data_IF_369819830555
#
_entry.id   IF_369819830555
#
_cell.length_a   1.000
_cell.length_b   1.000
_cell.length_c   1.000
_cell.angle_alpha   90.00
_cell.angle_beta   90.00
_cell.angle_gamma   90.00
#
_symmetry.space_group_name_H-M   'P 1'
#
loop_
_entity.id
_entity.type
_entity.pdbx_description
1 polymer ?
#
# COMPACT_ATOMS: atom_id res chain seq x y z
N UNK A 1 -5.17 -34.42 -16.15
CA UNK A 1 -6.24 -34.52 -15.15
C UNK A 1 -7.24 -33.94 -16.28
N UNK A 2 -8.48 -34.64 -15.88
CA UNK A 2 -9.62 -33.72 -16.60
C UNK A 2 -9.86 -32.27 -15.26
N UNK A 3 -10.31 -31.36 -15.92
CA UNK A 3 -10.88 -29.84 -15.13
C UNK A 3 -12.20 -30.42 -13.93
N UNK A 4 -11.90 -30.83 -12.56
CA UNK A 4 -12.96 -30.68 -12.01
C UNK A 4 -14.04 -29.65 -11.93
N UNK A 5 -15.64 -30.35 -11.63
CA UNK A 5 -16.50 -29.40 -12.27
C UNK A 5 -16.54 -27.85 -11.03
N UNK A 6 -17.85 -27.25 -11.69
CA UNK A 6 -17.78 -25.75 -10.73
C UNK A 6 -18.50 -26.49 -9.62
N UNK A 7 -17.08 -25.98 -8.58
CA UNK A 7 -17.47 -26.09 -6.83
C UNK A 7 -19.04 -25.05 -6.98
N UNK A 8 -19.98 -25.86 -6.46
CA UNK A 8 -20.69 -24.80 -5.79
C UNK A 8 -20.69 -24.49 -4.22
N UNK A 9 -20.21 -22.82 -4.21
CA UNK A 9 -19.82 -22.29 -3.17
C UNK A 9 -20.88 -21.77 -2.67
N UNK A 10 -21.39 -22.85 -1.61
CA UNK A 10 -22.59 -22.00 -0.52
C UNK A 10 -21.82 -20.61 -0.18
N UNK A 11 -22.08 -19.27 -0.76
CA UNK A 11 -22.64 -18.37 -0.53
C UNK A 11 -23.44 -18.34 1.12
N UNK A 12 -22.28 -18.48 2.29
CA UNK A 12 -22.48 -18.07 3.79
C UNK A 12 -24.08 -16.22 3.60
N UNK A 13 -25.00 -16.56 3.66
CA UNK A 13 -26.12 -16.10 3.74
C UNK A 13 -25.56 -14.87 4.39
N UNK A 14 -25.83 -13.59 4.35
CA UNK A 14 -25.42 -12.34 5.43
C UNK A 14 -25.65 -13.00 6.54
N UNK A 15 -25.28 -13.39 7.80
CA UNK A 15 -26.37 -13.27 8.70
C UNK A 15 -26.44 -11.75 8.79
N UNK A 16 -27.82 -11.29 8.52
CA UNK A 16 -28.87 -9.96 8.63
C UNK A 16 -28.81 -9.88 10.17
N UNK A 17 -27.76 -9.44 10.99
CA UNK A 17 -28.01 -8.56 11.95
C UNK A 17 -29.09 -7.91 11.90
N UNK A 18 -29.89 -8.00 12.79
CA UNK A 18 -31.41 -7.71 13.06
C UNK A 18 -30.81 -6.05 12.94
N UNK A 19 -31.39 -5.09 11.97
CA UNK A 19 -30.73 -3.69 12.10
C UNK A 19 -32.20 -3.18 13.21
N UNK A 20 -31.96 -3.18 14.09
CA UNK A 20 -32.54 -2.20 15.20
C UNK A 20 -31.22 -1.69 16.19
N UNK A 21 -31.23 -0.34 16.11
CA UNK A 21 -30.81 0.52 16.38
C UNK A 21 -28.80 0.53 16.01
N UNK A 22 -29.03 1.27 14.89
CA UNK A 22 -27.91 2.36 14.83
C UNK A 22 -28.62 3.93 13.69
N UNK A 23 -29.02 5.05 13.94
CA UNK A 23 -29.08 6.03 13.77
C UNK A 23 -28.32 6.85 13.08
N UNK A 24 -27.97 6.40 11.61
CA UNK A 24 -27.15 7.45 10.76
C UNK A 24 -27.26 7.89 9.46
N UNK A 25 -27.87 9.25 9.82
CA UNK A 25 -28.39 10.09 8.58
C UNK A 25 -27.38 9.72 6.73
N UNK A 26 -28.24 10.51 5.90
CA UNK A 26 -27.40 10.38 4.56
C UNK A 26 -25.90 10.88 4.73
N UNK A 27 -25.45 10.34 3.96
CA UNK A 27 -23.38 10.74 3.44
C UNK A 27 -23.23 12.42 3.96
N UNK A 28 -24.13 13.68 3.95
CA UNK A 28 -23.73 14.66 4.48
C UNK A 28 -23.76 15.00 6.21
N UNK A 29 -23.59 13.83 6.88
CA UNK A 29 -23.95 14.11 8.33
C UNK A 29 -22.68 13.95 9.21
N UNK A 30 -21.28 14.04 8.77
CA UNK A 30 -20.39 13.94 9.19
C UNK A 30 -19.70 15.06 9.89
N UNK A 31 -20.18 15.50 11.07
CA UNK A 31 -20.04 16.42 11.71
C UNK A 31 -18.13 16.88 11.40
N UNK A 32 -17.01 15.92 10.98
CA UNK A 32 -15.75 16.61 11.22
C UNK A 32 -15.32 15.64 9.93
N UNK A 33 -14.44 16.15 8.92
CA UNK A 33 -14.12 15.79 7.44
C UNK A 33 -13.10 14.37 8.30
N UNK A 34 -13.96 13.14 7.42
CA UNK A 34 -13.06 11.99 7.48
C UNK A 34 -11.66 11.96 7.08
N UNK A 35 -10.94 12.84 6.31
CA UNK A 35 -9.52 13.26 5.86
C UNK A 35 -8.90 13.55 6.91
N UNK A 36 -9.40 14.50 8.13
CA UNK A 36 -8.91 15.02 8.69
C UNK A 36 -8.51 14.76 10.47
N UNK A 37 -9.48 13.90 10.52
CA UNK A 37 -9.87 13.13 11.90
C UNK A 37 -10.17 11.78 12.12
N UNK A 38 -9.57 11.01 13.36
CA UNK A 38 -9.55 9.76 13.52
C UNK A 38 -11.04 9.68 14.04
N UNK A 39 -11.78 8.21 13.89
CA UNK A 39 -12.87 8.25 14.74
C UNK A 39 -12.88 8.11 16.70
N UNK A 40 -11.80 8.73 17.13
CA UNK A 40 -11.81 8.08 18.65
C UNK A 40 -10.95 7.39 19.07
N UNK A 41 -11.52 6.33 20.32
CA UNK A 41 -11.26 5.51 21.48
C UNK A 41 -12.50 4.10 20.47
N UNK A 42 -13.68 4.80 20.16
CA UNK A 42 -14.83 4.11 20.20
C UNK A 42 -14.78 3.00 18.57
N UNK A 43 -13.82 3.85 17.86
CA UNK A 43 -13.63 3.13 16.87
C UNK A 43 -13.17 1.57 17.14
N UNK A 44 -13.79 0.36 16.10
CA UNK A 44 -13.29 -1.25 16.01
C UNK A 44 -11.66 -1.04 15.96
N UNK A 45 -11.75 -1.76 17.19
CA UNK A 45 -10.18 -2.42 17.08
C UNK A 45 -8.97 -2.70 15.86
N UNK A 46 -10.11 -3.30 15.23
CA UNK A 46 -9.07 -3.93 13.47
C UNK A 46 -8.45 -2.87 12.88
N UNK A 47 -9.41 -1.95 12.86
CA UNK A 47 -9.23 0.05 11.70
C UNK A 47 -7.74 -0.21 12.27
N UNK A 48 -7.22 -0.15 13.30
CA UNK A 48 -6.03 0.38 13.95
C UNK A 48 -5.10 -0.54 13.81
N UNK A 49 -5.22 -1.64 13.15
CA UNK A 49 -4.52 -3.02 12.85
C UNK A 49 -4.29 -2.91 10.97
N UNK A 50 -4.93 -2.24 10.24
CA UNK A 50 -4.83 -1.78 8.83
C UNK A 50 -3.49 -1.38 8.33
N UNK A 51 -2.75 -1.95 7.45
CA UNK A 51 -1.30 -1.02 7.35
C UNK A 51 -1.98 -0.22 6.29
N UNK A 52 -1.31 1.25 6.59
CA UNK A 52 -1.87 2.34 5.34
C UNK A 52 -0.54 3.28 4.90
N UNK A 53 -1.12 3.54 3.52
CA UNK A 53 -0.03 4.77 3.57
C UNK A 53 -0.98 6.46 3.24
N UNK A 54 0.09 6.68 3.75
CA UNK A 54 -0.34 8.60 3.62
C UNK A 54 0.61 9.25 2.32
N UNK A 55 -0.23 9.68 1.56
CA UNK A 55 -0.38 10.60 0.61
C UNK A 55 1.01 9.74 -0.34
N UNK A 56 0.80 8.52 -0.67
CA UNK A 56 1.48 7.73 -1.60
C UNK A 56 0.26 7.88 -2.99
N UNK A 57 0.34 8.87 -3.70
CA UNK A 57 -0.25 9.21 -4.59
C UNK A 57 0.02 10.38 -5.98
N UNK A 58 -0.78 11.00 -6.33
CA UNK A 58 -0.12 12.25 -6.83
C UNK A 58 0.22 13.54 -6.55
N UNK A 59 2.03 13.76 -6.05
CA UNK A 59 1.85 14.30 -4.79
C UNK A 59 3.34 13.77 -4.22
N UNK A 60 4.27 14.44 -3.26
CA UNK A 60 5.20 13.68 -2.45
C UNK A 60 4.76 14.16 -0.87
N UNK A 61 4.39 13.21 0.17
CA UNK A 61 4.28 13.29 0.85
C UNK A 61 5.35 14.41 1.89
N UNK A 62 6.68 14.44 1.34
CA UNK A 62 7.46 15.45 1.73
C UNK A 62 8.22 16.89 1.34
N UNK A 63 7.23 17.14 0.47
CA UNK A 63 7.63 18.82 -0.07
C UNK A 63 6.51 19.11 0.28
N UNK A 64 7.28 20.87 0.43
CA UNK A 64 6.44 21.82 1.19
C UNK A 64 5.23 21.79 0.70
N UNK A 65 4.42 21.46 -0.43
CA UNK A 65 3.29 21.94 -0.13
C UNK A 65 2.71 21.23 -0.16
N UNK A 66 2.85 19.62 0.00
CA UNK A 66 2.20 18.52 0.60
C UNK A 66 2.27 18.17 2.35
N UNK A 67 3.30 18.69 3.02
CA UNK A 67 4.27 17.73 4.20
C UNK A 67 3.19 18.85 5.67
N UNK A 68 2.40 20.00 5.81
CA UNK A 68 1.37 19.90 6.44
C UNK A 68 0.02 18.76 6.75
N UNK A 69 -0.73 18.80 5.37
CA UNK A 69 -1.11 17.85 4.97
C UNK A 69 -0.79 16.42 6.06
N UNK A 70 0.44 15.94 5.44
CA UNK A 70 1.49 14.19 5.89
C UNK A 70 1.13 14.71 7.47
N UNK A 71 1.99 15.40 8.13
CA UNK A 71 1.56 15.31 9.38
C UNK A 71 0.68 15.52 10.28
N UNK A 72 -0.40 16.32 9.70
CA UNK A 72 -1.55 16.38 10.27
C UNK A 72 -2.41 14.69 10.39
N UNK A 73 -2.18 13.85 9.09
CA UNK A 73 -2.31 12.10 9.34
C UNK A 73 -1.40 11.46 10.39
N UNK A 74 -0.05 11.89 10.38
CA UNK A 74 0.98 11.17 11.24
C UNK A 74 0.15 11.71 12.26
N UNK A 75 0.02 12.85 12.98
CA UNK A 75 -0.32 13.16 14.19
C UNK A 75 -1.79 12.11 14.50
N UNK A 76 -2.86 12.07 13.98
CA UNK A 76 -4.22 11.29 13.80
C UNK A 76 -3.57 9.81 13.64
N UNK A 77 -2.97 9.37 13.20
CA UNK A 77 -2.12 7.87 13.53
C UNK A 77 -1.39 7.13 14.45
N UNK A 78 -1.36 8.46 15.90
CA UNK A 78 -0.11 8.18 16.67
C UNK A 78 -0.32 7.11 17.21
N UNK A 79 -1.75 6.72 17.56
CA UNK A 79 -2.03 5.57 18.19
C UNK A 79 -2.55 4.13 17.42
N UNK A 80 -2.06 4.41 15.77
CA UNK A 80 -1.66 3.12 15.19
C UNK A 80 -1.38 2.20 15.35
N UNK A 81 -2.07 1.05 15.01
CA UNK A 81 -0.73 -0.80 15.22
C UNK A 81 -0.18 -1.05 14.77
N UNK A 82 -0.45 -0.66 12.95
CA UNK A 82 -0.31 -1.22 11.74
C UNK A 82 1.16 -0.42 11.53
N UNK A 83 1.72 -1.13 10.51
CA UNK A 83 2.89 -0.15 10.16
C UNK A 83 2.53 1.04 8.94
N UNK A 84 2.58 2.06 9.18
CA UNK A 84 2.34 3.52 8.11
C UNK A 84 3.48 3.56 7.11
N UNK A 85 3.25 3.47 6.60
CA UNK A 85 3.87 3.62 4.41
C UNK A 85 3.90 5.10 3.78
N UNK A 86 5.05 5.68 3.76
CA UNK A 86 5.67 7.08 3.60
C UNK A 86 6.38 7.11 2.44
N UNK A 87 5.87 7.18 1.03
CA UNK A 87 6.63 6.96 -0.12
C UNK A 87 7.12 8.57 -0.90
N UNK A 88 8.66 8.57 -0.67
CA UNK A 88 8.78 9.94 -0.74
C UNK A 88 10.33 10.12 -2.06
N UNK A 89 10.57 10.81 -2.47
CA UNK A 89 11.40 11.51 -3.68
C UNK A 89 12.20 13.10 -3.37
N UNK A 90 11.50 13.69 -2.07
CA UNK A 90 11.70 15.13 -1.67
C UNK A 90 13.14 15.45 -1.55
N UNK A 91 13.34 16.54 -2.06
CA UNK A 91 14.89 17.05 -1.71
C UNK A 91 14.92 17.67 -0.40
N UNK A 92 16.68 17.90 -0.43
CA UNK A 92 16.63 18.11 1.29
C UNK A 92 15.97 19.29 1.43
N UNK A 93 15.32 20.02 2.35
CA UNK A 93 14.17 21.16 3.04
C UNK A 93 14.29 21.07 4.41
N UNK A 94 15.22 22.27 4.88
CA UNK A 94 15.30 22.17 6.50
C UNK A 94 13.58 22.65 7.48
N UNK A 95 13.07 23.02 6.67
CA UNK A 95 11.62 23.72 7.11
C UNK A 95 10.50 22.25 7.05
N UNK A 96 10.59 21.80 5.74
CA UNK A 96 10.11 20.17 5.94
C UNK A 96 10.82 18.95 6.98
N UNK A 97 11.89 19.03 7.18
CA UNK A 97 12.80 18.58 8.43
C UNK A 97 12.58 18.80 9.75
N UNK A 98 12.25 20.02 10.03
CA UNK A 98 11.39 20.80 11.28
C UNK A 98 10.30 20.49 11.46
N UNK A 99 8.67 20.37 10.22
CA UNK A 99 8.13 19.98 10.22
C UNK A 99 8.25 18.41 10.75
N UNK A 100 8.69 17.48 10.37
CA UNK A 100 8.68 16.13 10.24
C UNK A 100 9.45 15.76 11.64
N UNK A 101 10.23 16.27 12.62
CA UNK A 101 10.04 16.08 14.30
C UNK A 101 9.27 16.57 14.88
N UNK A 102 8.16 17.10 14.48
CA UNK A 102 7.07 17.19 15.23
C UNK A 102 6.49 16.16 15.49
N UNK A 103 6.55 15.11 14.34
CA UNK A 103 5.96 13.74 14.65
C UNK A 103 6.32 12.78 14.35
N UNK A 104 8.30 12.81 15.16
CA UNK A 104 8.74 11.49 15.22
C UNK A 104 8.54 10.76 16.31
N UNK A 105 7.66 11.08 17.17
CA UNK A 105 6.79 10.06 18.09
C UNK A 105 6.14 8.92 17.66
N UNK A 106 5.77 9.46 16.19
CA UNK A 106 4.81 8.17 15.85
C UNK A 106 5.43 6.89 14.99
N UNK A 107 5.57 5.77 15.74
CA UNK A 107 6.32 4.93 16.11
C UNK A 107 6.34 3.94 14.62
N UNK A 108 5.36 3.41 14.23
CA UNK A 108 5.03 2.57 12.97
C UNK A 108 5.30 3.61 11.44
N UNK A 109 5.78 4.85 11.58
CA UNK A 109 6.13 5.48 10.23
C UNK A 109 7.47 4.66 9.79
N UNK A 110 6.80 3.93 8.59
CA UNK A 110 8.07 3.61 7.78
C UNK A 110 8.36 4.22 6.51
N UNK A 111 9.49 4.73 6.24
CA UNK A 111 9.62 5.99 4.94
C UNK A 111 10.39 4.88 3.93
N UNK A 112 10.13 4.71 2.72
CA UNK A 112 10.30 4.58 1.73
C UNK A 112 10.98 5.46 0.85
N UNK A 113 11.80 5.66 1.20
CA UNK A 113 12.60 6.77 0.14
C UNK A 113 13.11 6.22 -1.21
N UNK A 114 12.48 6.40 -2.47
CA UNK A 114 12.98 6.23 -3.60
C UNK A 114 14.16 6.87 -4.07
N UNK A 115 14.73 6.60 -4.20
CA UNK A 115 16.17 6.32 -4.86
C UNK A 115 16.58 5.72 -6.57
N UNK A 116 16.63 6.21 -7.67
CA UNK A 116 16.68 5.66 -8.96
C UNK A 116 17.94 6.54 -9.42
N UNK A 117 18.17 7.40 -9.26
CA UNK A 117 19.66 8.10 -10.15
C UNK A 117 19.08 8.45 -11.25
N UNK A 118 17.72 9.73 -11.17
CA UNK A 118 17.59 10.00 -12.24
C UNK A 118 17.23 11.61 -12.10
N UNK A 119 17.51 12.22 -11.22
CA UNK A 119 17.47 13.50 -11.11
C UNK A 119 16.34 14.19 -10.71
N UNK A 120 15.31 12.98 -10.34
CA UNK A 120 13.71 13.85 -10.81
C UNK A 120 13.37 14.93 -9.99
N UNK A 121 12.70 16.04 -10.74
CA UNK A 121 12.54 17.17 -9.87
C UNK A 121 13.60 18.35 -10.18
N UNK A 122 14.20 17.48 -10.75
CA UNK A 122 15.86 18.30 -11.13
C UNK A 122 17.33 18.67 -9.58
N UNK A 123 16.75 17.34 -8.59
CA UNK A 123 17.05 17.08 -7.46
C UNK A 123 18.37 16.13 -7.79
N UNK A 124 19.70 16.54 -7.45
CA UNK A 124 20.51 15.82 -7.31
C UNK A 124 20.52 14.37 -6.76
N UNK A 125 21.21 13.52 -7.17
CA UNK A 125 21.76 12.31 -6.37
C UNK A 125 22.16 12.49 -4.96
N UNK A 126 23.21 13.39 -4.37
CA UNK A 126 23.63 13.99 -3.46
C UNK A 126 22.78 14.51 -2.73
N UNK A 127 22.27 14.97 -2.85
CA UNK A 127 21.55 16.15 -2.19
C UNK A 127 20.00 14.98 -1.20
N UNK A 128 19.95 13.85 -2.10
CA UNK A 128 18.81 13.07 -1.93
C UNK A 128 19.32 12.35 -1.00
N UNK A 129 20.28 11.87 -1.35
CA UNK A 129 21.15 10.87 0.05
C UNK A 129 21.23 11.68 1.12
N UNK A 130 21.86 13.08 1.05
CA UNK A 130 21.69 13.79 2.17
C UNK A 130 20.26 14.28 2.96
N UNK A 131 19.28 13.95 1.76
CA UNK A 131 18.25 13.91 2.74
C UNK A 131 17.75 12.93 3.27
N UNK A 132 17.98 11.25 2.76
CA UNK A 132 18.28 10.61 3.45
C UNK A 132 18.54 10.06 4.86
N UNK A 133 19.92 10.42 4.52
CA UNK A 133 20.20 10.27 6.24
C UNK A 133 19.66 11.53 7.34
N UNK A 134 19.33 12.67 6.77
CA UNK A 134 18.75 13.54 7.82
C UNK A 134 16.89 12.99 8.07
N UNK A 135 16.55 12.10 7.12
CA UNK A 135 14.98 11.46 7.74
C UNK A 135 15.48 10.49 8.40
N UNK A 136 16.24 9.41 8.36
CA UNK A 136 16.85 8.13 8.91
C UNK A 136 16.69 8.88 10.63
N UNK A 137 17.44 10.08 10.97
CA UNK A 137 17.17 10.21 12.11
C UNK A 137 16.16 10.36 12.88
N UNK A 138 15.34 11.21 12.20
CA UNK A 138 14.11 11.46 12.54
C UNK A 138 13.27 10.24 12.58
N UNK A 139 13.19 9.48 11.43
CA UNK A 139 12.29 8.23 11.44
C UNK A 139 13.59 6.83 11.13
N UNK A 140 13.94 5.97 11.83
CA UNK A 140 14.69 5.02 12.16
C UNK A 140 13.93 3.68 11.07
N UNK A 141 13.01 4.00 10.82
CA UNK A 141 12.50 3.06 9.92
C UNK A 141 12.65 3.06 8.76
N UNK A 142 13.72 4.30 8.07
CA UNK A 142 14.02 4.89 6.75
C UNK A 142 14.66 3.45 6.27
N UNK A 143 14.50 3.63 4.81
CA UNK A 143 15.14 2.32 3.86
C UNK A 143 15.08 2.83 2.56
N UNK A 144 16.51 2.27 1.28
CA UNK A 144 16.20 2.94 0.23
C UNK A 144 15.22 1.72 -0.57
N UNK A 145 14.45 2.41 -1.47
CA UNK A 145 13.10 1.86 -2.18
C UNK A 145 14.06 1.90 -4.01
N UNK A 146 14.17 1.28 -4.44
CA UNK A 146 14.34 1.67 -5.73
C UNK A 146 13.25 1.31 -6.94
N UNK A 147 12.40 2.11 -6.80
CA UNK A 147 11.47 2.71 -7.79
C UNK A 147 11.18 3.94 -8.81
N UNK A 148 11.53 3.63 -9.89
CA UNK A 148 11.78 2.48 -10.69
C UNK A 148 12.91 2.07 -11.21
N UNK A 149 13.46 1.24 -11.17
CA UNK A 149 14.61 0.95 -11.98
C UNK A 149 13.66 0.61 -13.89
N UNK A 150 14.82 1.62 -14.43
CA UNK A 150 14.67 1.41 -16.07
C UNK A 150 15.34 1.37 -17.13
N UNK A 151 14.96 0.19 -17.74
CA UNK A 151 16.03 -0.43 -18.73
C UNK A 151 16.70 1.22 -19.14
N UNK A 152 17.80 0.68 -19.88
CA UNK A 152 18.90 1.69 -20.82
C UNK A 152 18.59 2.96 -19.67
N UNK A 153 18.39 3.25 -18.67
CA UNK A 153 17.76 4.71 -18.07
C UNK A 153 19.10 4.58 -16.86
N UNK A 154 19.02 3.53 -15.45
CA UNK A 154 19.11 3.25 -14.30
C UNK A 154 19.42 2.20 -13.75
N UNK A 155 19.84 0.86 -15.04
CA UNK A 155 19.76 -0.16 -14.60
C UNK A 155 21.19 -0.67 -15.10
N UNK A 156 22.07 0.45 -15.24
CA UNK A 156 23.58 -0.34 -15.37
C UNK A 156 24.24 -0.58 -14.25
N UNK A 157 25.75 -1.45 -13.85
CA UNK A 157 25.77 -1.82 -12.92
C UNK A 157 26.67 -1.24 -11.99
N UNK A 158 26.99 0.04 -12.67
CA UNK A 158 27.42 1.36 -11.59
C UNK A 158 26.59 2.22 -10.23
N UNK A 159 24.86 1.93 -11.38
CA UNK A 159 24.53 2.87 -11.06
C UNK A 159 23.78 2.07 -9.73
N UNK A 160 23.61 0.80 -10.18
CA UNK A 160 22.75 -0.45 -9.23
C UNK A 160 23.82 -0.64 -7.62
N UNK A 161 25.30 -0.55 -8.01
CA UNK A 161 26.14 -0.49 -7.34
C UNK A 161 26.06 0.74 -6.41
N UNK A 162 26.07 1.82 -6.74
CA UNK A 162 25.69 3.12 -6.10
C UNK A 162 24.08 3.08 -5.08
N UNK A 163 23.20 2.75 -6.16
CA UNK A 163 21.55 2.56 -5.13
C UNK A 163 22.17 1.83 -4.04
N UNK A 164 22.93 0.59 -3.56
CA UNK A 164 23.33 -0.47 -2.97
C UNK A 164 24.31 -0.23 -1.82
N UNK A 165 25.46 0.70 -2.27
CA UNK A 165 25.78 1.87 -1.26
C UNK A 165 25.29 2.49 -0.42
N UNK A 166 24.90 3.79 -0.67
CA UNK A 166 23.82 4.25 -0.21
C UNK A 166 22.64 3.67 0.81
N UNK A 167 22.57 2.95 0.62
CA UNK A 167 21.56 1.83 1.57
C UNK A 167 22.43 1.22 2.56
N UNK A 168 23.46 0.72 2.51
CA UNK A 168 24.77 -0.05 3.20
C UNK A 168 25.12 1.18 4.41
N UNK A 169 25.36 2.89 3.89
CA UNK A 169 25.98 3.47 4.41
C UNK A 169 25.00 4.15 4.92
N UNK A 170 23.77 4.16 5.26
CA UNK A 170 22.79 5.27 5.89
C UNK A 170 21.54 4.09 6.73
N UNK A 171 21.08 3.05 5.70
CA UNK A 171 19.80 2.19 6.11
C UNK A 171 19.88 0.96 6.53
N UNK A 172 20.63 0.27 6.09
CA UNK A 172 21.39 -1.19 6.19
C UNK A 172 19.81 -1.93 5.55
N UNK A 173 18.84 -1.52 4.35
CA UNK A 173 17.75 -2.46 4.18
C UNK A 173 17.38 -1.60 2.46
N UNK A 174 17.17 -2.65 2.08
CA UNK A 174 16.61 -2.14 0.02
C UNK A 174 15.51 -2.52 0.01
N UNK A 175 14.32 -1.80 -0.51
CA UNK A 175 13.09 -2.68 -1.43
C UNK A 175 14.06 -2.44 -2.77
N UNK A 176 13.68 -3.65 -3.35
CA UNK A 176 13.78 -3.84 -4.14
C UNK A 176 12.18 -3.39 -5.65
N UNK A 177 12.54 -2.57 -6.18
CA UNK A 177 11.07 -1.83 -6.79
C UNK A 177 10.77 -2.94 -7.90
N UNK A 178 9.69 -2.41 -9.05
CA UNK A 178 9.39 -3.23 -9.93
C UNK A 178 11.00 -2.54 -11.01
N UNK A 179 11.16 -3.33 -11.73
CA UNK A 179 12.08 -3.28 -12.76
C UNK A 179 10.53 -2.58 -14.30
N UNK A 180 11.04 -1.45 -15.10
CA UNK A 180 10.11 -1.39 -16.06
C UNK A 180 10.83 -1.34 -17.24
N UNK A 181 10.04 -1.66 -18.55
CA UNK A 181 10.80 -1.59 -19.78
C UNK A 181 10.44 -0.32 -20.07
N UNK A 182 11.24 0.07 -21.42
CA UNK A 182 11.21 1.32 -21.87
C UNK A 182 10.08 2.08 -22.25
N UNK A 183 8.65 1.67 -21.75
CA UNK A 183 7.06 2.03 -22.13
C UNK A 183 6.41 2.08 -20.81
N UNK A 184 7.59 1.47 -19.82
CA UNK A 184 7.21 2.10 -18.46
C UNK A 184 6.31 0.47 -17.80
N UNK A 185 6.32 -0.40 -18.78
CA UNK A 185 5.64 -1.48 -17.88
C UNK A 185 6.54 -2.44 -17.33
N UNK A 186 5.91 -3.10 -16.13
CA UNK A 186 6.43 -3.55 -15.16
C UNK A 186 7.04 -4.73 -15.88
N UNK A 187 8.37 -5.22 -16.20
CA UNK A 187 8.90 -6.60 -16.33
C UNK A 187 9.86 -7.01 -15.66
N UNK A 188 9.92 -8.39 -15.62
CA UNK A 188 10.76 -9.23 -14.52
C UNK A 188 11.82 -9.60 -15.23
N UNK A 189 13.19 -8.18 -15.11
CA UNK A 189 14.29 -9.22 -16.10
C UNK A 189 14.77 -9.67 -14.66
N UNK A 190 15.33 -11.01 -14.48
CA UNK A 190 15.79 -11.89 -13.30
C UNK A 190 17.36 -10.95 -13.52
N UNK A 191 18.26 -10.83 -14.48
CA UNK A 191 19.65 -10.46 -14.34
C UNK A 191 19.64 -9.01 -13.12
N UNK A 192 19.10 -8.32 -13.41
CA UNK A 192 19.05 -6.95 -13.12
C UNK A 192 18.51 -7.19 -11.51
N UNK A 193 18.12 -8.05 -11.31
CA UNK A 193 17.11 -7.83 -9.40
C UNK A 193 18.40 -8.77 -9.10
N UNK A 194 18.66 -10.18 -9.53
CA UNK A 194 19.77 -10.78 -8.90
C UNK A 194 21.04 -10.11 -8.24
N UNK A 195 21.89 -8.88 -9.79
CA UNK A 195 23.09 -8.19 -9.46
C UNK A 195 22.62 -7.15 -8.72
N UNK A 196 20.99 -6.43 -8.20
CA UNK A 196 21.02 -5.73 -7.45
C UNK A 196 21.24 -6.23 -5.91
N UNK A 197 20.65 -7.63 -5.92
CA UNK A 197 20.67 -8.54 -4.72
C UNK A 197 21.93 -9.03 -4.22
N UNK A 198 23.25 -9.50 -5.11
CA UNK A 198 24.42 -9.43 -4.63
C UNK A 198 25.26 -8.21 -4.45
N UNK A 199 25.07 -7.57 -4.99
CA UNK A 199 25.49 -6.15 -4.17
C UNK A 199 25.01 -5.64 -3.09
N UNK A 200 24.01 -5.54 -2.57
CA UNK A 200 23.37 -5.75 -1.21
C UNK A 200 23.96 -6.81 -0.26
N UNK A 201 24.26 -7.90 -0.89
CA UNK A 201 24.50 -9.25 0.10
C UNK A 201 25.85 -9.30 0.14
N UNK A 202 26.70 -8.73 -0.58
CA UNK A 202 28.25 -8.23 -0.57
C UNK A 202 28.00 -7.18 0.24
N UNK A 203 27.29 -6.06 0.35
CA UNK A 203 27.13 -4.92 1.81
C UNK A 203 26.69 -5.18 3.01
N UNK A 204 26.34 -6.37 3.20
CA UNK A 204 25.58 -6.43 4.13
C UNK A 204 23.93 -5.81 3.76
N UNK A 205 23.42 -5.09 3.16
CA UNK A 205 21.96 -5.08 3.31
C UNK A 205 21.04 -5.85 3.06
N UNK A 206 20.08 -5.84 3.75
CA UNK A 206 18.66 -7.00 3.48
C UNK A 206 18.20 -6.12 2.30
N UNK A 207 17.83 -6.83 1.70
CA UNK A 207 16.75 -6.93 0.69
C UNK A 207 15.65 -7.51 0.62
N UNK A 208 14.34 -6.90 0.56
CA UNK A 208 13.17 -7.20 0.53
C UNK A 208 12.61 -6.57 -1.28
N UNK A 209 11.43 -7.69 -1.72
CA UNK A 209 10.89 -7.71 -2.95
C UNK A 209 9.38 -6.82 -2.76
N UNK A 210 8.60 -6.80 -1.80
CA UNK A 210 8.16 -5.63 -1.07
C UNK A 210 8.03 -4.90 0.27
N UNK A 211 7.59 -3.52 -0.19
CA UNK A 211 7.74 -2.89 0.55
C UNK A 211 6.52 -3.27 1.89
N UNK A 212 5.75 -4.17 2.06
CA UNK A 212 4.84 -4.37 3.01
C UNK A 212 5.25 -5.93 3.92
N UNK A 213 6.79 -6.63 3.03
CA UNK A 213 7.53 -7.39 3.27
C UNK A 213 8.48 -6.81 4.28
N UNK A 214 8.96 -5.97 4.43
CA UNK A 214 9.80 -4.49 5.31
C UNK A 214 9.10 -4.05 6.04
N UNK A 215 8.27 -3.26 5.93
CA UNK A 215 7.56 -2.99 6.86
C UNK A 215 6.54 -4.03 8.08
N UNK A 216 6.58 -5.35 7.70
CA UNK A 216 5.98 -6.39 8.52
C UNK A 216 7.05 -6.85 9.12
N UNK A 217 8.71 -7.02 8.79
CA UNK A 217 9.62 -7.22 9.06
C UNK A 217 10.30 -6.71 10.54
N UNK A 218 10.21 -5.29 10.08
CA UNK A 218 10.83 -4.06 11.03
C UNK A 218 9.80 -4.24 12.26
N UNK A 219 8.69 -4.14 11.90
CA UNK A 219 7.82 -4.26 13.08
C UNK A 219 7.38 -5.97 13.89
N UNK A 220 8.43 -6.88 13.62
CA UNK A 220 8.05 -8.41 13.99
C UNK A 220 6.58 -8.69 13.82
N UNK A 221 6.03 -8.35 12.23
CA UNK A 221 4.45 -8.80 11.62
C UNK A 221 4.75 -9.90 11.15
N UNK A 222 3.66 -10.57 10.65
CA UNK A 222 3.55 -11.65 9.70
C UNK A 222 2.82 -10.54 8.63
N UNK A 223 3.78 -10.88 7.27
CA UNK A 223 3.29 -10.45 6.21
C UNK A 223 1.92 -10.60 5.54
N UNK A 224 1.61 -9.26 5.30
CA UNK A 224 -0.17 -9.15 4.92
C UNK A 224 -0.40 -9.42 3.30
N UNK A 225 0.95 -9.86 2.76
CA UNK A 225 1.16 -10.20 1.32
C UNK A 225 1.45 -12.14 1.49
N UNK A 226 2.38 -12.39 2.00
CA UNK A 226 3.95 -13.52 1.58
C UNK A 226 2.51 -14.37 3.40
N UNK A 227 2.88 -15.95 3.00
CA UNK A 227 2.27 -16.55 4.07
C UNK A 227 0.64 -16.71 4.46
N UNK A 228 0.57 -16.46 3.07
CA UNK A 228 -0.99 -16.81 3.56
C UNK A 228 -1.72 -18.06 4.22
N UNK A 229 -2.44 -18.07 4.92
CA UNK A 229 -3.35 -19.23 5.67
C UNK A 229 -4.59 -18.96 5.49
N UNK A 230 -5.37 -20.12 6.38
CA UNK A 230 -7.15 -19.79 6.30
C UNK A 230 -7.34 -18.67 6.80
N UNK A 231 -8.44 -18.10 6.49
CA UNK A 231 -9.25 -17.10 6.41
C UNK A 231 -9.53 -16.79 8.35
N UNK A 232 -8.83 -15.32 8.33
CA UNK A 232 -9.18 -14.79 9.91
C UNK A 232 -9.66 -13.59 9.48
N UNK A 233 -10.75 -12.66 10.96
CA UNK A 233 -11.08 -11.87 10.75
C UNK A 233 -12.57 -11.72 9.50
N UNK A 234 -13.23 -12.95 9.24
CA UNK A 234 -14.35 -13.10 8.53
C UNK A 234 -15.53 -11.90 8.89
N UNK A 235 -15.52 -11.99 10.35
CA UNK A 235 -16.46 -10.85 10.94
C UNK A 235 -16.28 -9.45 10.26
N UNK A 236 -15.11 -9.22 10.08
CA UNK A 236 -14.69 -7.74 9.67
C UNK A 236 -15.14 -7.03 8.16
N UNK A 237 -15.24 -8.49 7.15
CA UNK A 237 -15.63 -8.46 5.89
C UNK A 237 -16.91 -8.80 6.12
N UNK A 238 -17.90 -8.62 7.24
CA UNK A 238 -19.48 -8.91 7.36
C UNK A 238 -19.95 -7.41 7.52
N UNK A 239 -18.72 -7.11 8.64
CA UNK A 239 -18.95 -5.28 8.60
C UNK A 239 -18.87 -4.37 8.35
N UNK A 240 -18.11 -4.48 6.99
CA UNK A 240 -18.02 -3.73 5.70
C UNK A 240 -18.77 -4.18 4.74
N UNK A 241 -19.84 -5.16 4.95
CA UNK A 241 -21.04 -5.47 4.01
C UNK A 241 -19.93 -6.41 2.30
N UNK A 242 -19.18 -7.02 2.81
CA UNK A 242 -18.89 -7.84 1.39
C UNK A 242 -19.60 -9.03 1.48
N UNK A 243 -20.41 -9.67 0.39
CA UNK A 243 -20.46 -10.93 0.62
C UNK A 243 -19.33 -12.04 -0.12
N UNK A 244 -19.38 -12.86 0.57
CA UNK A 244 -18.20 -13.73 0.38
C UNK A 244 -18.32 -15.13 0.86
N UNK A 245 -18.10 -16.24 -0.07
CA UNK A 245 -18.28 -17.73 0.16
C UNK A 245 -17.00 -17.52 0.88
N UNK A 246 -16.42 -19.39 1.38
CA UNK A 246 -15.25 -20.07 1.58
C UNK A 246 -14.90 -21.18 0.99
N UNK A 247 -14.00 -21.11 0.05
CA UNK A 247 -13.34 -22.19 -0.34
C UNK A 247 -12.06 -22.79 -0.38
N UNK A 248 -11.31 -24.00 0.11
CA UNK A 248 -10.41 -24.21 0.25
C UNK A 248 -9.26 -23.29 0.47
N UNK A 249 -9.71 -23.19 2.17
CA UNK A 249 -9.18 -22.39 3.28
C UNK A 249 -8.61 -20.55 2.02
N UNK A 250 -9.76 -20.26 1.49
CA UNK A 250 -9.81 -19.16 0.46
C UNK A 250 -10.88 -18.28 0.57
N UNK A 251 -10.83 -17.09 0.50
CA UNK A 251 -12.27 -16.12 0.27
C UNK A 251 -12.49 -16.17 -0.96
N UNK A 252 -13.97 -16.07 -1.64
CA UNK A 252 -14.57 -16.02 -2.70
C UNK A 252 -15.46 -15.08 -2.71
N UNK A 253 -14.94 -13.93 -3.81
CA UNK A 253 -15.91 -13.03 -3.91
C UNK A 253 -16.19 -13.15 -5.14
N UNK A 254 -17.96 -13.14 -4.81
CA UNK A 254 -18.73 -13.22 -6.76
C UNK A 254 -18.24 -12.07 -7.84
N UNK A 255 -18.22 -11.28 -7.05
CA UNK A 255 -17.75 -9.97 -8.14
C UNK A 255 -16.49 -8.81 -7.19
N UNK A 256 -15.89 -8.25 -7.96
CA UNK A 256 -15.04 -7.85 -7.16
C UNK A 256 -13.95 -7.19 -8.21
N UNK A 257 -12.90 -6.39 -7.61
CA UNK A 257 -11.53 -5.78 -8.27
C UNK A 257 -10.48 -5.84 -7.85
N UNK A 258 -9.41 -5.70 -8.24
CA UNK A 258 -8.15 -5.92 -7.74
C UNK A 258 -7.83 -5.46 -6.62
N UNK A 259 -8.39 -4.03 -6.56
CA UNK A 259 -8.70 -3.39 -5.07
C UNK A 259 -8.76 -4.38 -4.12
N UNK A 260 -10.17 -4.73 -4.05
CA UNK A 260 -10.96 -5.83 -3.15
C UNK A 260 -10.12 -7.06 -2.93
N UNK A 261 -9.15 -7.57 -3.76
CA UNK A 261 -7.97 -8.84 -3.89
C UNK A 261 -7.22 -8.47 -2.99
N UNK A 262 -7.20 -7.33 -3.04
CA UNK A 262 -5.85 -6.69 -1.96
C UNK A 262 -6.09 -6.40 -0.88
N UNK A 263 -7.25 -5.87 -0.64
CA UNK A 263 -7.63 -5.20 0.68
C UNK A 263 -8.43 -6.75 1.88
N UNK A 264 -9.26 -7.76 0.85
CA UNK A 264 -9.62 -8.99 1.82
C UNK A 264 -8.21 -9.52 1.74
N UNK A 265 -7.43 -9.52 1.41
CA UNK A 265 -6.50 -10.19 1.58
C UNK A 265 -5.63 -9.92 2.74
N UNK A 266 -5.14 -8.67 2.70
CA UNK A 266 -4.65 -8.04 4.00
C UNK A 266 -5.19 -8.03 5.15
N UNK A 267 -6.49 -8.01 5.23
CA UNK A 267 -7.77 -8.12 6.42
C UNK A 267 -7.60 -9.36 6.46
N UNK A 268 -7.93 -10.78 5.93
CA UNK A 268 -7.92 -12.08 6.07
C UNK A 268 -6.81 -12.55 6.29
N UNK A 269 -5.57 -12.34 5.67
CA UNK A 269 -4.23 -13.10 5.89
C UNK A 269 -4.18 -14.30 5.23
N UNK A 270 -5.33 -14.46 3.75
CA UNK A 270 -5.77 -15.89 3.39
C UNK A 270 -5.36 -15.25 2.02
N UNK A 271 -5.73 -16.45 0.90
CA UNK A 271 -5.90 -16.02 -0.22
C UNK A 271 -7.39 -15.78 -0.74
N UNK A 272 -7.56 -14.60 -1.90
CA UNK A 272 -8.54 -14.13 -2.72
C UNK A 272 -9.14 -14.55 -3.78
N UNK A 273 -10.04 -15.16 -4.19
CA UNK A 273 -10.62 -15.45 -5.35
C UNK A 273 -11.74 -14.62 -5.80
N UNK A 274 -11.68 -14.21 -7.17
CA UNK A 274 -12.95 -13.34 -7.63
C UNK A 274 -13.49 -14.05 -8.88
N UNK A 275 -14.76 -14.34 -9.06
CA UNK A 275 -15.51 -14.76 -10.15
C UNK A 275 -15.35 -13.78 -10.93
N UNK A 276 -16.01 -12.55 -11.40
CA UNK A 276 -15.95 -11.34 -12.05
C UNK A 276 -15.07 -10.21 -11.08
N UNK A 277 -14.18 -10.32 -12.37
CA UNK A 277 -13.30 -9.17 -11.83
C UNK A 277 -13.58 -7.66 -12.91
N UNK A 278 -14.51 -6.97 -11.83
CA UNK A 278 -14.95 -5.68 -13.33
C UNK A 278 -14.20 -4.41 -13.32
N UNK A 279 -12.56 -4.33 -12.23
CA UNK A 279 -11.58 -3.82 -12.90
C UNK A 279 -10.05 -4.28 -12.40
N UNK A 280 -9.19 -3.80 -12.99
CA UNK A 280 -8.19 -4.13 -12.38
C UNK A 280 -7.26 -2.65 -11.76
N UNK A 281 -8.10 -1.84 -11.53
CA UNK A 281 -7.64 -0.85 -10.50
C UNK A 281 -7.86 -1.40 -8.93
N UNK A 282 -6.88 -0.27 -8.13
CA UNK A 282 -7.09 -0.84 -7.26
C UNK A 282 -7.94 -0.20 -6.24
N UNK A 283 -9.35 0.34 -6.48
CA UNK A 283 -10.23 0.64 -6.14
C UNK A 283 -11.23 -0.19 -5.58
N UNK A 284 -11.79 0.21 -4.42
CA UNK A 284 -12.50 -1.00 -3.49
C UNK A 284 -14.06 -0.65 -3.86
N UNK A 285 -14.67 -2.24 -3.90
CA UNK A 285 -16.20 -2.31 -3.87
C UNK A 285 -17.00 -2.02 -3.19
N UNK A 286 -16.64 -1.50 -2.39
CA UNK A 286 -17.27 -0.96 -1.17
C UNK A 286 -18.15 0.56 -1.23
N UNK A 287 -19.53 0.36 -0.64
CA UNK A 287 -20.24 1.60 -1.03
C UNK A 287 -19.42 2.86 -0.22
N UNK A 288 -18.95 3.90 -0.94
CA UNK A 288 -18.65 5.15 -0.45
C UNK A 288 -18.61 6.58 -0.82
N UNK A 289 -19.81 6.31 -1.54
CA UNK A 289 -20.57 7.53 -2.14
C UNK A 289 -19.75 8.31 -3.50
N UNK A 290 -19.30 9.04 -3.08
CA UNK A 290 -18.19 10.18 -3.98
C UNK A 290 -16.83 9.49 -3.90
N UNK A 291 -16.80 9.32 -2.83
CA UNK A 291 -15.34 8.84 -2.20
C UNK A 291 -14.61 7.64 -2.33
N UNK A 292 -13.43 7.70 -3.09
CA UNK A 292 -12.29 6.73 -3.81
C UNK A 292 -11.84 6.07 -2.55
N UNK A 293 -12.24 4.67 -2.12
CA UNK A 293 -11.46 3.69 -1.24
C UNK A 293 -10.56 2.84 -2.13
N UNK A 294 -9.18 3.12 -1.82
CA UNK A 294 -8.46 2.25 -2.36
C UNK A 294 -7.65 1.04 -1.56
N UNK A 295 -7.18 0.05 -2.04
CA UNK A 295 -6.18 -0.87 -1.47
C UNK A 295 -5.25 -1.74 -2.41
N UNK A 296 -3.57 -0.51 -2.52
CA UNK A 296 -2.25 -1.33 -3.25
C UNK A 296 -2.23 -2.85 -2.74
N UNK A 297 -1.58 -3.52 -3.70
CA UNK A 297 -0.60 -4.75 -2.99
C UNK A 297 -0.50 -4.93 -1.69
N UNK A 298 -0.21 -3.68 -1.52
CA UNK A 298 0.76 -3.52 0.29
C UNK A 298 0.02 -2.40 1.12
N UNK A 299 -0.60 -1.54 0.81
CA UNK A 299 -1.74 -0.32 1.43
C UNK A 299 -3.02 -0.33 1.27
N UNK A 300 -3.66 0.03 2.43
CA UNK A 300 -4.67 1.42 2.10
C UNK A 300 -4.23 2.17 2.04
N UNK A 301 -5.03 3.07 0.69
CA UNK A 301 -4.34 4.19 0.47
C UNK A 301 -5.13 5.75 1.09
N UNK A 302 -4.36 6.35 2.12
CA UNK A 302 -4.92 7.36 2.72
C UNK A 302 -4.10 8.28 1.96
N UNK A 303 -4.67 9.47 0.64
CA UNK A 303 -3.90 10.16 0.11
C UNK A 303 -4.72 11.54 -0.46
N UNK A 304 -4.38 12.62 -0.76
CA UNK A 304 -4.77 13.70 -1.01
C UNK A 304 -4.30 13.81 -2.51
N UNK A 305 -4.06 14.40 -3.93
CA UNK A 305 -3.34 14.55 -4.66
C UNK A 305 -3.24 15.93 -5.13
N UNK A 306 -2.64 16.84 -5.21
CA UNK A 306 -2.19 18.22 -5.52
C UNK A 306 -1.83 18.46 -6.52
N UNK A 307 -1.98 19.75 -7.12
CA UNK A 307 -1.39 20.06 -8.48
C UNK A 307 -0.01 19.77 -8.81
N UNK A 308 0.47 19.78 -7.55
CA UNK A 308 2.70 19.97 -7.83
C UNK A 308 2.96 18.90 -6.94
N UNK A 309 4.35 18.25 -7.89
CA UNK A 309 4.85 17.27 -7.68
C UNK A 309 6.25 17.19 -8.21
N UNK A 310 6.80 16.60 -8.27
CA UNK A 310 8.47 16.08 -8.90
C UNK A 310 8.19 15.70 -10.04
N UNK A 311 7.06 15.70 -10.39
CA UNK A 311 6.64 15.89 -12.63
C UNK A 311 7.58 14.59 -13.10
N UNK A 312 7.84 13.38 -12.28
CA UNK A 312 8.70 12.03 -13.11
C UNK A 312 7.96 12.51 -14.47
N UNK A 313 8.69 12.01 -15.53
CA UNK A 313 8.49 12.00 -16.59
C UNK A 313 7.99 10.24 -17.12
N UNK A 314 8.43 9.10 -16.26
CA UNK A 314 7.75 8.35 -15.75
C UNK A 314 6.78 7.76 -14.97
N UNK A 315 6.28 8.50 -14.34
CA UNK A 315 5.40 8.72 -13.26
C UNK A 315 4.42 7.85 -14.18
N UNK A 316 3.84 6.54 -13.00
CA UNK A 316 2.32 5.32 -13.52
C UNK A 316 1.00 6.26 -12.88
N UNK A 317 1.79 6.97 -12.40
CA UNK A 317 0.34 7.81 -11.69
C UNK A 317 -0.47 8.58 -12.61
N UNK A 318 0.18 9.30 -13.82
CA UNK A 318 0.18 10.39 -14.51
C UNK A 318 -0.74 9.02 -15.92
N UNK A 319 -0.77 7.76 -15.53
CA UNK A 319 -1.52 6.82 -16.61
C UNK A 319 -2.95 5.87 -16.24
N UNK A 320 -2.90 6.64 -14.83
CA UNK A 320 -4.20 5.72 -14.14
C UNK A 320 -5.47 7.11 -14.31
N UNK A 321 -6.88 6.68 -14.81
CA UNK A 321 -7.57 7.29 -15.06
C UNK A 321 -8.11 8.78 -13.49
N UNK A 322 -8.26 7.80 -12.60
CA UNK A 322 -8.34 8.61 -11.71
C UNK A 322 -7.70 9.37 -10.24
N UNK A 323 -6.51 9.30 -11.25
CA UNK A 323 -5.22 9.98 -10.46
C UNK A 323 -4.43 10.71 -11.21
N UNK A 324 -4.84 11.23 -11.86
CA UNK A 324 -4.29 12.08 -12.59
C UNK A 324 -3.65 13.29 -12.06
N UNK A 325 -2.98 14.35 -12.97
CA UNK A 325 -2.85 15.80 -12.10
C UNK A 325 -3.92 16.63 -12.34
N UNK A 326 -4.44 16.22 -10.91
CA UNK A 326 -6.01 16.56 -10.52
C UNK A 326 -6.31 16.35 -8.82
N UNK A 327 -7.06 17.55 -8.36
CA UNK A 327 -6.99 17.36 -6.66
C UNK A 327 -8.20 16.54 -6.74
N UNK A 328 -7.56 15.47 -6.28
CA UNK A 328 -8.63 14.36 -5.83
C UNK A 328 -8.26 13.54 -4.54
N UNK A 329 -9.01 12.96 -3.44
CA UNK A 329 -8.97 12.22 -2.02
C UNK A 329 -9.24 10.91 -2.35
N UNK A 330 -8.01 9.81 -1.63
CA UNK A 330 -8.33 8.82 -1.85
C UNK A 330 -8.52 7.81 -0.63
N UNK A 331 -9.32 7.57 -0.07
CA UNK A 331 -9.45 6.88 0.99
C UNK A 331 -9.71 7.65 1.98
N UNK A 332 -9.70 7.59 3.48
CA UNK A 332 -10.09 7.78 4.68
C UNK A 332 -9.13 7.44 5.79
N UNK A 333 -9.43 8.18 6.80
CA UNK A 333 -8.10 7.77 8.19
C UNK A 333 -9.19 6.30 8.46
N UNK A 334 -8.07 5.12 8.79
CA UNK A 334 -8.80 3.51 8.66
C UNK A 334 -9.79 3.31 9.84
N UNK A 335 -9.96 4.06 10.98
CA UNK A 335 -11.30 4.32 11.91
C UNK A 335 -12.40 4.70 11.33
N UNK A 336 -12.17 5.74 10.43
CA UNK A 336 -13.37 6.19 9.73
C UNK A 336 -14.11 5.03 8.90
N UNK A 337 -13.41 4.16 8.38
CA UNK A 337 -13.67 3.60 7.18
C UNK A 337 -15.04 2.48 7.45
N UNK A 338 -15.20 2.24 8.93
CA UNK A 338 -16.48 1.64 9.30
C UNK A 338 -17.61 2.41 8.41
N UNK A 339 -17.81 3.62 9.50
CA UNK A 339 -18.76 4.26 8.95
C UNK A 339 -19.02 5.28 7.82
N UNK A 340 -17.88 5.20 6.90
CA UNK A 340 -17.94 5.63 5.63
C UNK A 340 -18.67 4.40 4.47
N UNK A 341 -18.68 3.55 5.21
CA UNK A 341 -19.05 2.03 4.43
C UNK A 341 -20.42 1.57 5.13
N UNK A 342 -20.97 1.73 6.53
CA UNK A 342 -22.19 1.42 6.85
C UNK A 342 -23.31 2.81 6.44
N UNK A 343 -22.27 3.84 6.03
CA UNK A 343 -23.47 5.27 5.86
C UNK A 343 -23.81 5.70 4.67
N UNK A 344 -23.52 4.89 3.67
CA UNK A 344 -23.42 5.06 2.32
C UNK A 344 -23.90 3.88 1.16
N UNK A 345 -25.02 4.23 0.75
CA UNK A 345 -26.05 3.06 -0.43
C UNK A 345 -24.93 2.96 -1.45
N UNK A 346 -24.52 4.19 -1.87
CA UNK A 346 -23.65 4.45 -3.54
C UNK A 346 -22.43 3.72 -3.52
N UNK A 347 -22.10 2.90 -4.36
CA UNK A 347 -20.85 2.41 -4.59
C UNK A 347 -20.13 3.37 -5.96
N UNK A 348 -18.97 2.87 -6.40
CA UNK A 348 -18.14 3.35 -7.61
C UNK A 348 -19.11 2.48 -8.75
N UNK A 349 -19.56 3.63 -9.80
CA UNK A 349 -19.79 3.36 -10.80
C UNK A 349 -18.49 2.75 -11.79
N UNK A 350 -18.11 2.00 -12.11
CA UNK A 350 -17.20 1.21 -12.37
C UNK A 350 -17.53 0.86 -13.94
N UNK A 351 -18.39 1.28 -14.71
CA UNK A 351 -18.62 1.16 -16.04
C UNK A 351 -17.85 2.76 -16.86
N UNK A 352 -17.95 3.51 -16.10
CA UNK A 352 -17.57 4.93 -16.35
C UNK A 352 -15.94 4.46 -16.94
N UNK A 353 -15.10 3.97 -16.62
CA UNK A 353 -13.69 3.56 -16.74
C UNK A 353 -12.99 3.26 -17.78
N UNK A 354 -12.29 3.63 -18.87
CA UNK A 354 -12.46 3.32 -20.11
C UNK A 354 -11.27 1.95 -20.31
N UNK A 355 -10.13 2.31 -19.48
CA UNK A 355 -8.98 1.81 -19.46
C UNK A 355 -8.55 0.34 -19.03
N UNK A 356 -8.83 -0.53 -18.61
CA UNK A 356 -8.93 -1.55 -17.87
C UNK A 356 -8.96 -2.65 -18.64
N UNK A 357 -7.51 -2.97 -19.05
CA UNK A 357 -7.38 -3.92 -19.53
C UNK A 357 -7.78 -5.35 -18.92
N UNK A 358 -8.87 -6.12 -18.72
CA UNK A 358 -8.75 -7.30 -17.92
C UNK A 358 -7.71 -8.19 -18.47
N UNK A 359 -7.43 -8.84 -16.91
CA UNK A 359 -6.64 -9.94 -17.77
C UNK A 359 -7.45 -11.45 -18.31
N UNK A 360 -7.40 -11.64 -20.25
CA UNK A 360 -8.22 -13.01 -20.46
C UNK A 360 -8.13 -14.23 -19.84
N UNK A 361 -8.54 -14.63 -19.47
CA UNK A 361 -9.06 -15.94 -18.43
C UNK A 361 -9.96 -16.79 -18.80
N UNK A 362 -8.85 -17.55 -18.97
CA UNK A 362 -9.74 -19.39 -19.89
C UNK A 362 -10.83 -20.10 -18.83
N UNK A 363 -10.35 -19.53 -17.61
CA UNK A 363 -11.08 -20.67 -15.92
C UNK A 363 -12.08 -20.07 -15.09
N UNK A 364 -12.68 -18.60 -15.57
CA UNK A 364 -13.28 -17.92 -14.83
C UNK A 364 -12.91 -17.76 -13.72
N UNK A 365 -12.01 -17.36 -13.05
CA UNK A 365 -11.86 -16.90 -11.43
C UNK A 365 -10.26 -16.01 -11.32
N UNK A 366 -9.89 -15.53 -10.70
CA UNK A 366 -9.15 -14.03 -10.56
C UNK A 366 -8.62 -14.16 -9.31
N UNK A 367 -7.30 -14.39 -9.35
CA UNK A 367 -6.38 -14.24 -8.19
C UNK A 367 -5.06 -12.71 -8.10
N UNK A 368 -4.74 -12.57 -7.04
CA UNK A 368 -3.32 -12.06 -6.89
C UNK A 368 -2.44 -11.98 -7.86
N UNK A 369 -2.27 -13.64 -8.82
CA UNK A 369 -0.93 -14.10 -9.13
C UNK A 369 -1.58 -13.31 -10.45
N UNK A 370 -3.19 -13.63 -10.98
CA UNK A 370 -3.10 -12.35 -12.10
C UNK A 370 -3.47 -11.56 -12.32
N UNK A 371 -3.44 -10.89 -11.65
CA UNK A 371 -3.43 -8.68 -11.79
C UNK A 371 -1.60 -8.36 -11.08
N UNK A 372 -1.28 -9.17 -10.23
CA UNK A 372 -0.13 -8.61 -10.13
C UNK A 372 1.28 -9.66 -10.14
N UNK A 373 2.07 -8.87 -10.47
CA UNK A 373 3.81 -9.61 -10.45
C UNK A 373 4.00 -10.44 -9.23
N UNK A 374 3.67 -11.91 -9.01
CA UNK A 374 4.64 -12.43 -7.82
C UNK A 374 5.89 -12.34 -7.45
N UNK A 375 6.13 -12.57 -6.22
CA UNK A 375 7.76 -12.72 -6.09
C UNK A 375 7.76 -13.19 -4.52
N UNK A 376 8.67 -13.77 -3.90
CA UNK A 376 8.85 -14.88 -2.97
C UNK A 376 8.86 -13.75 -1.40
N UNK A 377 9.08 -14.01 -0.39
CA UNK A 377 8.95 -13.17 0.89
C UNK A 377 10.47 -13.37 1.31
N UNK A 378 11.27 -12.65 1.35
CA UNK A 378 12.56 -12.97 1.89
C UNK A 378 12.93 -12.70 3.47
N UNK A 379 11.55 -12.10 3.82
CA UNK A 379 11.40 -12.05 5.20
C UNK A 379 12.41 -13.21 6.19
N UNK A 380 11.95 -14.36 5.95
CA UNK A 380 11.89 -15.64 6.87
C UNK A 380 13.93 -15.67 6.20
N UNK A 381 14.64 -14.89 5.73
CA UNK A 381 16.05 -14.85 5.55
C UNK A 381 16.95 -14.25 6.51
N UNK A 382 16.21 -13.32 7.06
CA UNK A 382 16.51 -12.91 8.10
C UNK A 382 15.99 -12.74 9.71
N UNK A 383 16.69 -12.23 10.37
CA UNK A 383 16.26 -12.74 11.98
C UNK A 383 14.76 -11.35 12.29
N UNK A 384 14.28 -11.15 12.73
CA UNK A 384 13.39 -10.38 13.37
C UNK A 384 14.45 -9.36 14.07
N UNK A 385 13.80 -8.43 13.66
CA UNK A 385 14.81 -6.85 14.32
C UNK A 385 13.91 -7.00 15.69
N UNK A 386 13.04 -7.02 16.04
CA UNK A 386 12.27 -7.06 17.26
C UNK A 386 12.23 -8.51 18.26
N UNK A 387 12.57 -8.15 19.39
CA UNK A 387 13.14 -9.31 20.64
C UNK A 387 11.88 -10.01 20.76
N UNK A 388 12.08 -11.45 20.67
CA UNK A 388 10.77 -12.23 20.97
C UNK A 388 9.96 -12.09 22.01
N UNK A 389 10.18 -11.65 23.47
CA UNK A 389 9.67 -11.02 24.32
C UNK A 389 8.11 -9.86 23.87
N UNK A 390 9.18 -9.10 22.61
CA UNK A 390 7.74 -8.23 22.51
C UNK A 390 6.69 -8.55 21.19
N UNK A 391 6.86 -9.53 21.19
CA UNK A 391 6.13 -10.16 19.34
C UNK A 391 4.73 -10.40 20.26
N UNK A 392 4.08 -10.39 21.69
CA UNK A 392 3.02 -11.11 21.71
C UNK A 392 1.89 -10.04 22.11
N UNK A 393 1.76 -9.24 21.56
CA UNK A 393 0.69 -7.98 21.39
C UNK A 393 -0.07 -7.65 19.90
N UNK A 394 0.29 -8.35 18.89
CA UNK A 394 -0.34 -8.41 17.94
C UNK A 394 -0.93 -9.03 16.93
#
# INVERSE_FOLDING_TARGET
MKPSSPIDVELLGSAVLSGEDLPFGSADAFQFDPMHSDAGEAAPEWTRKIPVSVNDTYGDPFIPEQIDNTVAKLTSLATHRAPIAIFTKAGYDDAVLEKLHGVAHVDKVVVFYSLTGLDEGGISFDDRVRFIAAIKRIFPNTLVFTRPIIRNRNDDPAMLRRLSEVAAEHTGLLVLGGLHDSKKRKKIELPIESQLIEFCDELGVKTFHKTSCAGAWLHGLDCWVHGLGAPRNLDVLVALGYQFGIANNSVVLERGTTGDINFVRMLTRSNVYVHELVSNYNLLTLPSGHRKLESTSSWFAWSENIPTCLDCNYCIIKQIEYLKKMQVRIGVHPTRLPEIVVGTDSAIDFDRFRLTKLPDVEQGRHTYADVRVAKPCRVPLYPSPVPDALRTEA
#
